data_IF_875846363056
#
_entry.id   IF_875846363056
#
_cell.length_a   1.000
_cell.length_b   1.000
_cell.length_c   1.000
_cell.angle_alpha   90.00
_cell.angle_beta   90.00
_cell.angle_gamma   90.00
#
_symmetry.space_group_name_H-M   'P 1'
#
loop_
_entity.id
_entity.type
_entity.pdbx_description
1 polymer ?
#
# COMPACT_ATOMS: atom_id res chain seq x y z
N UNK A 1 -4.44 -10.32 -11.65
CA UNK A 1 -5.24 -9.30 -11.52
C UNK A 1 -5.21 -7.95 -11.43
N UNK A 2 -5.79 -6.67 -11.89
CA UNK A 2 -4.72 -5.95 -12.11
C UNK A 2 -5.65 -4.37 -11.68
N UNK A 3 -4.89 -3.65 -11.09
CA UNK A 3 -5.87 -1.92 -10.53
C UNK A 3 -4.54 -1.46 -11.07
N UNK A 4 -5.23 -0.11 -11.40
CA UNK A 4 -4.49 1.39 -11.15
C UNK A 4 -4.68 2.10 -9.89
N UNK A 5 -4.06 2.69 -9.35
CA UNK A 5 -4.15 3.65 -7.87
C UNK A 5 -3.85 4.99 -8.62
N UNK A 6 -4.33 6.05 -8.20
CA UNK A 6 -3.73 7.48 -8.22
C UNK A 6 -3.53 7.99 -7.08
N UNK A 7 -2.38 9.15 -7.39
CA UNK A 7 -2.09 9.70 -6.29
C UNK A 7 -1.89 11.03 -6.78
N UNK A 8 -2.38 11.99 -5.63
CA UNK A 8 -2.11 13.35 -5.76
C UNK A 8 -1.73 14.34 -4.68
N UNK A 9 -0.37 14.52 -4.47
CA UNK A 9 -0.26 15.60 -3.17
C UNK A 9 1.42 15.41 -2.76
N UNK A 10 2.07 15.92 -1.78
CA UNK A 10 3.38 16.28 -1.84
C UNK A 10 4.04 14.65 -1.32
N UNK A 11 4.81 13.85 -1.93
CA UNK A 11 5.88 13.43 -1.74
C UNK A 11 7.24 13.58 -1.64
N UNK A 12 7.65 13.72 -0.30
CA UNK A 12 8.84 14.12 0.35
C UNK A 12 10.27 13.41 0.42
N UNK A 13 11.17 13.20 -0.01
CA UNK A 13 12.12 12.19 -0.03
C UNK A 13 12.57 11.90 1.49
N UNK A 14 12.23 12.41 2.82
CA UNK A 14 12.46 11.80 3.63
C UNK A 14 11.07 11.73 4.64
N UNK A 15 9.89 11.47 4.16
CA UNK A 15 8.80 11.40 4.53
C UNK A 15 8.55 11.19 6.56
N UNK A 16 8.26 11.60 7.25
CA UNK A 16 8.25 11.12 8.14
C UNK A 16 6.54 10.68 8.40
N UNK A 17 6.15 9.77 9.89
CA UNK A 17 5.19 8.52 9.75
C UNK A 17 4.12 9.62 9.14
N UNK A 18 3.84 10.39 10.01
CA UNK A 18 2.48 11.46 9.24
C UNK A 18 2.18 11.45 7.71
N UNK A 19 3.73 11.85 7.30
CA UNK A 19 3.39 11.77 5.67
C UNK A 19 3.29 10.80 4.93
N UNK A 20 3.85 9.21 5.42
CA UNK A 20 3.56 8.17 4.61
C UNK A 20 2.28 7.46 5.18
N UNK A 21 1.33 8.01 6.21
CA UNK A 21 -0.02 7.63 6.79
C UNK A 21 -1.10 8.09 5.74
N UNK A 22 -0.49 9.72 5.64
CA UNK A 22 -1.32 10.56 4.86
C UNK A 22 -1.40 9.73 3.30
N UNK A 23 -0.10 9.52 2.71
CA UNK A 23 -0.40 8.65 1.11
C UNK A 23 -1.45 6.98 1.82
N UNK A 24 -1.52 6.58 2.79
CA UNK A 24 -1.64 5.47 2.91
C UNK A 24 -3.10 5.80 2.76
N UNK A 25 -3.52 6.98 3.64
CA UNK A 25 -5.11 7.21 3.70
C UNK A 25 -5.27 7.48 2.12
N UNK A 26 -5.10 8.53 1.53
CA UNK A 26 -5.36 8.45 0.59
C UNK A 26 -5.50 7.11 -0.54
N UNK A 27 -4.89 6.19 -1.00
CA UNK A 27 -4.85 5.08 -1.19
C UNK A 27 -5.86 4.26 -0.75
N UNK A 28 -5.97 4.09 0.53
CA UNK A 28 -6.55 3.20 0.96
C UNK A 28 -8.15 3.19 0.23
N UNK A 29 -9.06 4.50 0.32
CA UNK A 29 -10.15 4.70 -0.26
C UNK A 29 -10.01 4.07 -1.40
N UNK A 30 -8.85 4.01 -2.68
CA UNK A 30 -9.01 3.09 -3.62
C UNK A 30 -9.25 1.71 -3.92
N UNK A 31 -8.03 1.06 -2.99
CA UNK A 31 -8.20 -0.19 -1.94
C UNK A 31 -9.28 -0.60 -1.50
N UNK A 32 -9.73 0.22 -0.91
CA UNK A 32 -11.39 0.07 -0.20
C UNK A 32 -12.80 -0.55 -1.22
N UNK A 33 -12.73 0.52 -2.35
CA UNK A 33 -13.37 0.83 -3.65
C UNK A 33 -13.40 -1.03 -4.13
N UNK A 34 -11.77 -1.12 -4.37
CA UNK A 34 -11.93 -2.41 -5.11
C UNK A 34 -11.74 -3.69 -3.99
N UNK A 35 -11.80 -3.77 -2.76
CA UNK A 35 -12.30 -4.88 -2.24
C UNK A 35 -13.37 -5.13 -1.97
N UNK A 36 -14.23 -3.88 -2.22
CA UNK A 36 -15.59 -3.68 -1.95
C UNK A 36 -16.28 -4.59 -3.32
N UNK A 37 -15.45 -4.36 -4.62
CA UNK A 37 -16.20 -4.24 -6.02
C UNK A 37 -15.75 -5.99 -6.24
N UNK A 38 -14.28 -6.15 -6.04
CA UNK A 38 -13.65 -7.78 -6.94
C UNK A 38 -14.72 -8.94 -6.32
N UNK A 39 -15.15 -9.57 -6.88
CA UNK A 39 -16.13 -10.61 -6.23
C UNK A 39 -15.23 -11.69 -5.77
N UNK A 40 -13.85 -11.81 -5.68
CA UNK A 40 -12.59 -12.31 -5.03
C UNK A 40 -12.40 -12.03 -3.58
N UNK A 41 -12.54 -10.44 -3.65
CA UNK A 41 -12.38 -10.05 -2.16
C UNK A 41 -13.50 -9.78 -1.03
N UNK A 42 -14.77 -9.18 -2.20
CA UNK A 42 -15.81 -8.80 -1.49
C UNK A 42 -15.97 -9.69 -0.34
N UNK A 43 -16.30 -10.94 -0.41
CA UNK A 43 -16.45 -11.73 1.21
C UNK A 43 -15.61 -11.04 2.60
N UNK A 44 -15.03 -11.06 1.92
CA UNK A 44 -13.40 -10.69 2.90
C UNK A 44 -13.66 -9.51 3.24
N UNK A 45 -13.57 -8.50 2.55
CA UNK A 45 -14.31 -6.63 2.88
C UNK A 45 -15.43 -6.48 3.53
N UNK A 46 -16.34 -7.74 3.55
CA UNK A 46 -17.53 -7.65 3.91
C UNK A 46 -17.49 -8.39 6.06
N UNK A 47 -16.69 -9.12 5.99
CA UNK A 47 -15.88 -9.82 7.41
C UNK A 47 -14.63 -9.09 7.84
N UNK A 48 -14.04 -8.58 7.31
CA UNK A 48 -12.75 -7.98 7.18
C UNK A 48 -12.09 -8.14 8.92
N UNK A 49 -13.06 -7.91 10.02
CA UNK A 49 -12.57 -7.90 11.08
C UNK A 49 -12.61 -9.71 11.94
N UNK A 50 -13.34 -10.68 11.02
CA UNK A 50 -13.41 -11.69 11.27
C UNK A 50 -11.37 -12.59 10.53
N UNK A 51 -10.91 -11.72 10.28
CA UNK A 51 -9.51 -11.79 9.61
C UNK A 51 -8.81 -12.25 10.64
N UNK A 52 -8.25 -13.19 10.64
CA UNK A 52 -6.48 -13.64 11.38
C UNK A 52 -6.06 -12.34 11.83
N UNK A 53 -5.30 -12.20 13.21
CA UNK A 53 -4.09 -11.10 13.78
C UNK A 53 -3.36 -11.93 13.29
N UNK A 54 -2.53 -11.41 12.38
CA UNK A 54 -0.38 -11.45 12.46
C UNK A 54 0.14 -11.18 13.66
N UNK A 55 0.72 -11.86 14.07
CA UNK A 55 2.01 -11.41 15.08
C UNK A 55 2.99 -10.75 14.20
N UNK A 56 3.78 -10.35 14.53
CA UNK A 56 5.00 -9.25 14.35
C UNK A 56 6.09 -10.50 14.30
N UNK A 57 7.42 -10.60 14.13
CA UNK A 57 8.56 -11.28 14.09
C UNK A 57 9.28 -10.63 13.66
N UNK A 58 10.42 -9.78 13.99
CA UNK A 58 11.41 -9.16 13.56
C UNK A 58 10.37 -8.03 11.97
N UNK A 59 11.07 -7.93 11.05
CA UNK A 59 10.78 -7.26 9.45
C UNK A 59 9.30 -7.82 9.27
N UNK A 60 8.68 -9.21 9.44
CA UNK A 60 8.54 -9.86 8.75
C UNK A 60 7.16 -10.15 9.72
N UNK A 61 5.32 -10.35 8.92
CA UNK A 61 4.33 -10.95 9.58
C UNK A 61 4.47 -12.43 9.72
N UNK A 62 3.83 -12.86 10.98
CA UNK A 62 4.14 -14.30 11.30
C UNK A 62 2.34 -14.42 10.86
N UNK A 63 1.67 -15.23 10.12
CA UNK A 63 0.46 -15.31 9.98
C UNK A 63 0.05 -17.18 10.36
N UNK A 64 -0.46 -17.50 11.35
CA UNK A 64 -0.65 -19.10 11.50
C UNK A 64 -1.55 -19.45 10.02
N UNK A 65 -0.71 -20.02 9.13
CA UNK A 65 -1.21 -20.73 8.32
C UNK A 65 -2.66 -21.52 8.58
N UNK A 66 -3.55 -21.67 7.89
CA UNK A 66 -4.52 -22.06 8.47
C UNK A 66 -4.87 -23.23 8.02
N UNK A 67 -5.46 -24.42 9.41
CA UNK A 67 -5.20 -25.83 9.41
C UNK A 67 -6.69 -26.25 8.74
N UNK A 68 -6.70 -27.26 8.10
CA UNK A 68 -7.92 -27.71 7.45
C UNK A 68 -9.29 -27.18 7.36
N UNK A 69 -9.94 -26.11 6.96
CA UNK A 69 -11.19 -25.98 6.81
C UNK A 69 -11.31 -24.41 6.92
N UNK A 70 -10.13 -23.18 6.93
CA UNK A 70 -10.19 -22.13 6.58
C UNK A 70 -10.06 -21.74 5.70
N UNK A 71 -11.17 -20.82 4.82
CA UNK A 71 -10.54 -20.43 3.56
C UNK A 71 -10.00 -18.93 3.47
N UNK A 72 -9.64 -18.44 4.05
CA UNK A 72 -9.05 -17.22 4.19
C UNK A 72 -7.77 -16.71 4.45
N UNK A 73 -6.54 -16.64 3.44
CA UNK A 73 -5.24 -16.11 3.71
C UNK A 73 -5.37 -14.93 4.03
N UNK A 74 -6.20 -13.72 3.75
CA UNK A 74 -6.07 -12.74 4.11
C UNK A 74 -6.08 -12.02 5.90
N UNK A 75 -5.45 -11.21 5.89
CA UNK A 75 -5.02 -11.02 7.41
C UNK A 75 -5.12 -9.60 8.00
N UNK A 76 -5.21 -9.12 9.36
CA UNK A 76 -4.91 -8.09 9.54
C UNK A 76 -3.73 -7.92 10.88
N UNK A 77 -3.57 -6.83 10.94
CA UNK A 77 -2.57 -6.30 11.78
C UNK A 77 -3.20 -5.18 12.57
N UNK A 78 -3.70 -4.93 13.94
CA UNK A 78 -3.44 -3.65 14.86
C UNK A 78 -3.01 -3.31 15.19
N UNK A 79 -2.12 -1.64 15.08
CA UNK A 79 -1.54 -0.56 15.08
C UNK A 79 -1.61 0.53 15.31
N UNK A 80 -1.62 1.29 16.08
CA UNK A 80 -1.86 3.14 16.62
C UNK A 80 -3.15 3.03 16.35
N UNK A 81 -3.98 2.26 17.01
CA UNK A 81 -5.05 2.73 16.43
C UNK A 81 -6.07 2.26 15.45
N UNK A 82 -5.12 1.57 14.45
CA UNK A 82 -5.61 1.16 12.89
C UNK A 82 -5.45 -0.48 12.95
N UNK A 83 -6.42 -1.31 12.02
CA UNK A 83 -6.28 -2.22 11.67
C UNK A 83 -5.70 -2.32 9.65
N UNK A 84 -4.48 -2.86 9.57
CA UNK A 84 -4.13 -2.53 8.57
C UNK A 84 -4.38 -3.95 7.80
N UNK A 85 -4.68 -4.18 6.80
CA UNK A 85 -4.60 -5.26 6.13
C UNK A 85 -4.36 -5.32 4.71
N UNK A 86 -3.33 -5.95 4.07
CA UNK A 86 -2.69 -6.09 3.51
C UNK A 86 -3.44 -6.69 1.96
N UNK A 87 -3.15 -6.67 0.49
CA UNK A 87 -3.84 -7.27 -0.63
C UNK A 87 -3.12 -7.87 -1.10
N UNK A 88 -1.36 -7.62 -1.41
CA UNK A 88 -0.81 -8.54 -1.75
C UNK A 88 0.27 -8.61 -0.71
N UNK A 89 0.13 -10.16 -0.37
CA UNK A 89 1.07 -11.12 0.99
C UNK A 89 1.60 -12.51 0.54
N UNK A 90 2.80 -11.90 1.25
CA UNK A 90 3.97 -14.02 1.14
C UNK A 90 2.91 -14.88 1.38
N UNK A 91 1.58 -14.94 2.09
CA UNK A 91 1.12 -15.96 2.85
C UNK A 91 -0.18 -16.66 1.76
N UNK A 92 -0.55 -15.86 1.08
CA UNK A 92 -0.98 -16.19 -0.65
C UNK A 92 -0.01 -16.51 -1.55
N UNK A 93 1.09 -16.17 -1.31
CA UNK A 93 2.25 -16.64 -2.54
C UNK A 93 1.84 -15.53 -3.50
N UNK A 94 1.55 -14.26 -2.91
CA UNK A 94 1.62 -13.18 -4.38
C UNK A 94 2.76 -12.37 -4.63
N UNK A 95 3.18 -12.33 -5.74
CA UNK A 95 3.63 -10.68 -6.05
C UNK A 95 3.22 -10.05 -7.08
N UNK A 96 3.92 -8.90 -7.23
CA UNK A 96 3.28 -7.72 -7.85
C UNK A 96 4.65 -7.09 -9.30
N UNK A 97 4.24 -6.71 -10.19
CA UNK A 97 4.90 -5.82 -10.74
C UNK A 97 4.07 -4.00 -10.71
N UNK A 98 4.96 -3.19 -10.35
CA UNK A 98 4.66 -2.23 -10.64
C UNK A 98 5.01 -0.98 -11.48
N UNK A 99 4.28 -0.55 -12.34
CA UNK A 99 4.35 0.38 -13.15
C UNK A 99 3.99 1.36 -12.69
N UNK A 100 4.65 3.17 -12.44
CA UNK A 100 4.54 4.14 -12.19
C UNK A 100 4.96 5.03 -12.90
N UNK A 101 3.62 5.77 -13.38
CA UNK A 101 4.00 7.20 -14.01
C UNK A 101 3.87 8.50 -13.15
N UNK A 102 5.19 9.55 -12.17
CA UNK A 102 5.60 10.30 -12.07
C UNK A 102 5.26 11.41 -12.42
N UNK A 103 4.22 12.14 -12.40
CA UNK A 103 4.15 13.81 -13.13
C UNK A 103 4.72 14.66 -11.86
N UNK A 104 5.63 15.24 -12.04
CA UNK A 104 6.12 16.18 -11.37
C UNK A 104 6.80 17.39 -11.98
N UNK A 105 7.15 18.50 -10.85
CA UNK A 105 7.07 20.10 -11.34
C UNK A 105 8.97 19.20 -11.94
N UNK A 106 8.67 19.21 -13.06
CA UNK A 106 10.68 19.39 -13.91
C UNK A 106 11.14 20.61 -14.04
N UNK A 107 12.19 21.36 -13.68
CA UNK A 107 12.73 22.42 -14.68
C UNK A 107 14.15 21.53 -15.85
N UNK A 108 14.24 22.91 -16.67
CA UNK A 108 15.24 22.70 -17.76
C UNK A 108 16.72 21.36 -16.85
N UNK A 109 16.84 20.76 -17.75
CA UNK A 109 18.51 20.50 -16.86
C UNK A 109 18.10 19.43 -15.25
N UNK A 110 17.04 19.37 -15.26
CA UNK A 110 16.47 19.24 -13.32
C UNK A 110 16.33 17.80 -13.49
N UNK A 111 16.76 17.06 -13.77
CA UNK A 111 16.38 15.61 -13.60
C UNK A 111 17.19 15.05 -12.51
N UNK A 112 18.38 15.79 -12.25
CA UNK A 112 19.24 15.35 -10.92
C UNK A 112 19.13 16.37 -10.06
N UNK A 113 18.67 17.71 -10.12
CA UNK A 113 19.63 18.96 -9.61
C UNK A 113 18.20 19.57 -8.96
N UNK A 114 16.91 19.71 -9.16
CA UNK A 114 15.68 20.43 -8.48
C UNK A 114 14.73 18.93 -7.74
N UNK A 115 14.58 18.83 -6.19
CA UNK A 115 13.96 18.57 -5.66
C UNK A 115 14.60 17.41 -4.74
N UNK A 116 15.76 16.79 -4.69
CA UNK A 116 16.13 15.30 -4.02
C UNK A 116 15.40 14.47 -4.52
N UNK A 117 16.88 13.20 -4.47
CA UNK A 117 16.98 12.04 -4.87
C UNK A 117 15.86 11.16 -5.25
N UNK A 118 15.77 10.92 -6.62
CA UNK A 118 14.36 10.01 -7.04
C UNK A 118 14.33 8.99 -6.06
N UNK A 119 15.04 8.22 -5.83
CA UNK A 119 15.44 7.17 -4.78
C UNK A 119 14.72 6.92 -3.62
N UNK A 120 15.13 8.06 -2.73
CA UNK A 120 14.39 8.44 -1.68
C UNK A 120 12.87 9.12 -2.02
N UNK A 121 12.40 9.26 -2.75
CA UNK A 121 11.12 10.03 -2.65
C UNK A 121 10.33 8.54 -3.30
N UNK A 122 10.73 7.23 -4.13
CA UNK A 122 10.20 6.14 -4.42
C UNK A 122 10.56 4.99 -2.65
N UNK A 123 11.72 5.32 -2.53
CA UNK A 123 12.17 4.20 -1.09
C UNK A 123 10.31 5.22 0.33
N UNK A 124 9.90 6.49 0.15
CA UNK A 124 9.16 6.65 0.46
C UNK A 124 7.03 5.78 0.20
N UNK A 125 7.52 5.99 -0.65
CA UNK A 125 6.17 5.69 -1.37
C UNK A 125 6.35 4.24 -1.28
N UNK A 126 6.92 3.50 -1.62
CA UNK A 126 6.71 1.87 -0.91
C UNK A 126 6.73 1.67 0.26
N UNK A 127 7.26 2.25 1.00
CA UNK A 127 7.17 2.21 2.72
C UNK A 127 5.76 2.88 2.88
N UNK A 128 4.92 3.73 2.34
CA UNK A 128 3.76 4.06 2.21
C UNK A 128 2.62 2.73 1.35
N UNK A 129 3.24 2.21 0.55
CA UNK A 129 2.19 0.82 -0.07
C UNK A 129 2.36 -0.07 1.29
N UNK A 130 3.30 -0.61 1.38
CA UNK A 130 2.97 -1.69 2.75
C UNK A 130 2.82 -0.98 4.28
N UNK A 131 2.08 -2.03 4.51
CA UNK A 131 2.18 -2.49 6.42
C UNK A 131 3.13 -2.01 7.15
N UNK A 132 2.62 -0.98 8.22
CA UNK A 132 3.54 -0.21 9.18
C UNK A 132 4.15 -1.52 10.03
N UNK A 133 5.18 -1.48 10.16
CA UNK A 133 5.98 -2.45 11.23
C UNK A 133 5.86 -2.03 12.56
N UNK A 134 6.55 -1.08 12.99
CA UNK A 134 6.74 -0.23 13.95
C UNK A 134 5.23 0.85 14.29
N UNK A 135 5.62 1.22 15.96
CA UNK A 135 4.46 1.98 16.26
C UNK A 135 5.03 3.54 15.68
N UNK A 136 6.44 3.61 15.85
CA UNK A 136 6.86 5.07 15.09
C UNK A 136 7.05 5.19 13.88
N UNK A 137 6.54 4.18 13.26
CA UNK A 137 5.87 4.33 11.55
C UNK A 137 4.40 5.07 11.19
N UNK A 138 3.83 4.76 12.53
CA UNK A 138 2.12 5.72 12.13
C UNK A 138 1.85 6.55 13.39
N UNK A 139 1.82 7.64 12.82
CA UNK A 139 1.06 8.03 13.87
C UNK A 139 -0.22 8.04 15.07
N UNK A 140 0.22 8.05 16.06
CA UNK A 140 -1.06 7.43 17.02
C UNK A 140 -2.78 8.36 16.54
N UNK A 141 -3.07 7.13 16.58
CA UNK A 141 -4.81 7.22 16.17
C UNK A 141 -5.85 8.23 17.31
N UNK A 142 -6.08 9.67 17.68
CA UNK A 142 -6.52 10.21 18.52
C UNK A 142 -7.69 9.93 18.64
N UNK A 143 -8.89 8.92 17.82
CA UNK A 143 -9.73 8.51 18.32
C UNK A 143 -10.39 7.30 18.23
N UNK A 144 -9.14 6.51 19.06
CA UNK A 144 -9.06 5.12 18.66
C UNK A 144 -9.55 4.34 19.94
N UNK A 145 -10.78 3.24 19.74
CA UNK A 145 -11.58 3.05 20.57
C UNK A 145 -10.84 1.71 21.01
N UNK A 146 -11.31 1.66 22.67
CA UNK A 146 -10.14 0.83 23.52
C UNK A 146 -9.60 -0.30 22.69
N UNK A 147 -10.73 -0.98 22.21
CA UNK A 147 -11.03 -2.50 21.70
C UNK A 147 -10.23 -2.22 20.77
N UNK A 148 -9.21 -3.12 19.90
CA UNK A 148 -8.12 -3.45 18.64
C UNK A 148 -9.18 -3.98 17.41
N UNK A 149 -10.62 -4.60 17.66
CA UNK A 149 -11.10 -5.39 16.90
C UNK A 149 -12.12 -4.21 16.22
N UNK A 150 -12.26 -3.17 16.87
CA UNK A 150 -13.40 -2.24 16.73
C UNK A 150 -12.53 -0.73 15.87
N UNK A 151 -11.06 -0.73 15.41
CA UNK A 151 -10.31 0.16 14.92
C UNK A 151 -10.59 0.02 13.61
N UNK A 152 -10.45 1.29 12.66
CA UNK A 152 -10.64 1.03 11.29
C UNK A 152 -10.09 1.00 10.32
N UNK A 153 -10.51 -0.31 9.63
CA UNK A 153 -9.51 -1.08 8.47
C UNK A 153 -8.89 -0.09 7.78
N UNK A 154 -7.47 -0.39 7.32
CA UNK A 154 -6.70 0.33 6.45
C UNK A 154 -5.89 -0.39 5.52
N UNK A 155 -6.71 -0.65 4.33
CA UNK A 155 -6.54 -1.35 3.28
C UNK A 155 -4.70 -1.01 2.80
N UNK A 156 -3.90 -1.79 3.12
CA UNK A 156 -2.81 -1.45 1.91
C UNK A 156 -2.31 -2.34 0.68
N UNK A 157 -1.27 -2.06 0.08
CA UNK A 157 -1.33 -2.64 -1.19
C UNK A 157 -0.57 -3.94 -0.56
N UNK A 158 0.68 -4.09 0.02
CA UNK A 158 1.76 -4.67 0.33
C UNK A 158 2.21 -5.20 1.76
N UNK A 159 1.86 -6.48 2.36
CA UNK A 159 2.60 -6.44 3.36
C UNK A 159 3.97 -6.67 3.70
N UNK A 160 4.58 -6.43 2.64
CA UNK A 160 6.13 -6.43 2.34
C UNK A 160 6.50 -6.31 0.76
N UNK A 161 7.55 -5.04 1.18
CA UNK A 161 8.07 -4.61 -0.38
C UNK A 161 9.23 -5.93 -0.87
N UNK A 162 9.55 -6.53 -0.70
CA UNK A 162 9.98 -7.64 -1.12
C UNK A 162 9.04 -8.04 -2.58
N UNK A 163 7.47 -8.17 -1.87
CA UNK A 163 6.67 -8.74 -2.76
C UNK A 163 6.79 -8.58 -4.33
N UNK A 164 7.41 -7.21 -4.87
CA UNK A 164 7.34 -6.17 -5.61
C UNK A 164 8.64 -7.18 -6.77
N UNK A 165 8.09 -7.36 -7.74
CA UNK A 165 9.65 -8.89 -8.26
C UNK A 165 9.97 -7.27 -9.98
N UNK A 166 8.68 -6.90 -10.17
CA UNK A 166 9.23 -5.33 -11.17
C UNK A 166 8.97 -4.54 -10.66
N UNK A 167 9.79 -3.73 -10.97
CA UNK A 167 9.63 -2.36 -10.84
C UNK A 167 9.94 -1.16 -12.04
N UNK A 168 9.06 -0.01 -12.70
CA UNK A 168 9.21 0.03 -13.72
C UNK A 168 8.91 1.89 -13.62
N UNK A 169 9.34 3.03 -13.59
CA UNK A 169 9.27 3.88 -12.91
C UNK A 169 9.57 4.94 -14.71
N UNK A 170 8.55 5.84 -14.78
CA UNK A 170 8.58 6.81 -15.80
C UNK A 170 8.41 7.99 -14.92
N UNK A 171 9.70 9.18 -15.48
CA UNK A 171 9.36 10.40 -14.96
C UNK A 171 8.75 11.58 -15.92
N UNK A 172 7.84 12.12 -15.58
CA UNK A 172 7.20 12.98 -16.59
C UNK A 172 6.98 14.52 -16.02
N UNK A 173 7.08 15.11 -17.36
CA UNK A 173 6.78 17.04 -16.77
C UNK A 173 5.14 17.25 -16.19
N UNK A 174 5.07 17.47 -15.26
CA UNK A 174 4.02 18.03 -14.75
C UNK A 174 3.51 19.49 -14.99
N UNK A 175 1.96 19.44 -16.36
CA UNK A 175 2.12 20.26 -16.72
C UNK A 175 1.00 21.32 -16.11
N UNK A 176 -0.20 20.93 -15.34
CA UNK A 176 -0.84 21.43 -14.81
C UNK A 176 -0.48 22.17 -13.55
N UNK A 177 -1.16 23.31 -13.56
CA UNK A 177 -0.74 23.90 -11.80
C UNK A 177 -0.80 23.54 -10.79
N UNK A 178 -0.19 23.59 -9.80
CA UNK A 178 -0.17 23.20 -8.12
C UNK A 178 -0.98 23.65 -7.68
N UNK A 179 -1.71 23.05 -7.01
CA UNK A 179 -2.51 23.39 -5.46
C UNK A 179 -1.40 24.52 -5.27
N UNK A 180 -2.07 26.20 -5.33
CA UNK A 180 -1.85 27.27 -4.42
C UNK A 180 -0.99 27.40 -2.77
N UNK A 181 -2.13 26.68 -2.24
CA UNK A 181 -1.81 26.29 -0.79
C UNK A 181 -0.98 25.32 -0.12
N UNK A 182 -0.22 25.26 -1.06
CA UNK A 182 0.86 23.71 -0.69
C UNK A 182 2.00 24.97 -0.24
N UNK A 183 2.99 24.55 1.29
CA UNK A 183 3.91 25.16 1.69
C UNK A 183 4.78 24.51 0.75
N UNK A 184 5.37 23.81 0.24
CA UNK A 184 6.46 23.15 -1.27
C UNK A 184 5.76 22.39 -1.93
N UNK A 185 5.72 23.44 -3.15
CA UNK A 185 5.18 23.08 -4.48
C UNK A 185 6.26 21.87 -5.14
N UNK A 186 7.30 21.96 -4.49
CA UNK A 186 8.37 21.42 -5.53
C UNK A 186 8.27 19.94 -5.09
N UNK A 187 7.68 18.96 -4.04
CA UNK A 187 7.43 18.17 -3.62
C UNK A 187 5.81 17.58 -4.30
N UNK A 188 4.99 18.18 -4.71
CA UNK A 188 3.85 17.89 -5.10
C UNK A 188 4.21 17.32 -6.68
N UNK A 189 3.54 15.73 -6.31
CA UNK A 189 3.56 15.04 -7.46
C UNK A 189 2.13 14.67 -7.92
N UNK A 190 1.87 13.82 -9.15
CA UNK A 190 0.59 12.97 -9.86
C UNK A 190 1.55 11.84 -9.67
N UNK A 191 0.65 10.37 -9.28
CA UNK A 191 1.16 9.59 -9.59
C UNK A 191 -0.08 8.81 -10.43
N UNK A 192 0.26 7.65 -11.59
CA UNK A 192 -0.88 6.48 -12.09
C UNK A 192 0.34 5.40 -11.65
N UNK A 193 -0.22 4.92 -10.66
CA UNK A 193 0.60 3.17 -10.14
C UNK A 193 -0.76 2.23 -10.81
N UNK A 194 0.27 1.46 -11.46
CA UNK A 194 -0.17 0.39 -12.43
C UNK A 194 -0.25 -0.98 -11.61
N UNK A 195 -0.82 -1.42 -10.98
CA UNK A 195 -0.21 -3.09 -10.08
C UNK A 195 -0.82 -4.28 -10.72
N UNK A 196 0.25 -5.02 -11.15
CA UNK A 196 -0.02 -6.49 -11.60
C UNK A 196 0.58 -7.21 -10.74
N UNK A 197 -0.85 -8.08 -10.19
CA UNK A 197 -0.34 -8.87 -9.41
C UNK A 197 -0.57 -10.49 -9.92
N UNK A 198 0.40 -11.16 -9.46
CA UNK A 198 0.92 -12.24 -10.21
C UNK A 198 1.36 -13.37 -9.03
N UNK A 199 0.66 -14.83 -8.99
CA UNK A 199 1.16 -15.42 -8.25
C UNK A 199 2.88 -16.15 -8.19
N UNK A 200 3.26 -16.08 -6.67
CA UNK A 200 4.65 -16.57 -6.65
C UNK A 200 4.90 -18.35 -7.80
N UNK A 201 4.31 -19.00 -6.81
CA UNK A 201 4.40 -20.07 -7.66
C UNK A 201 2.82 -21.13 -8.12
N UNK A 202 3.07 -21.24 -9.16
CA UNK A 202 2.15 -22.09 -9.97
C UNK A 202 1.50 -23.26 -9.36
N UNK A 203 0.73 -22.81 -8.39
CA UNK A 203 0.06 -23.61 -7.37
C UNK A 203 -1.15 -24.34 -8.14
N UNK A 204 -1.21 -25.38 -9.14
CA UNK A 204 -2.42 -25.78 -9.69
C UNK A 204 -3.92 -25.90 -8.80
N UNK A 205 -3.78 -25.93 -7.68
CA UNK A 205 -4.48 -25.88 -6.69
C UNK A 205 -5.23 -24.88 -5.98
N UNK A 206 -3.70 -23.21 -5.84
CA UNK A 206 -4.36 -22.46 -5.59
C UNK A 206 -4.87 -20.93 -6.20
N UNK A 207 -4.53 -21.32 -7.71
CA UNK A 207 -4.80 -20.48 -8.75
C UNK A 207 -6.19 -20.41 -9.32
N UNK A 208 -6.94 -21.83 -8.97
CA UNK A 208 -8.23 -21.53 -9.14
C UNK A 208 -9.31 -20.66 -8.41
N UNK A 209 -8.78 -20.55 -6.90
CA UNK A 209 -9.00 -19.51 -5.68
C UNK A 209 -9.01 -18.57 -6.04
N UNK A 210 -8.21 -17.88 -6.97
CA UNK A 210 -7.42 -16.46 -7.00
C UNK A 210 -7.84 -15.70 -8.14
N UNK A 211 -8.06 -16.91 -9.22
CA UNK A 211 -8.72 -16.55 -10.70
C UNK A 211 -9.77 -16.85 -11.10
N UNK A 212 -10.82 -17.60 -11.04
CA UNK A 212 -12.01 -18.14 -11.33
C UNK A 212 -12.95 -16.86 -10.81
#
# INVERSE_FOLDING_TARGET
>A
MDLTLRYRGPLRSNAGPVDKQKIRLELHDQLRAFWAEDRRLKEHFAEWKTLQVAARRGQHFEVKRPVVGIRNFYWRYPLQGYNFVPLITHVHELHCHLQIRLYRKIGPGGILFVGGDLDNRLKTLLDALQVPIYEQDVPENENQSESPEDWPPVFCLLDDDSAVTKLSIESIKLLTPVPAELEQPGNYVEMEIDVRIVPATAITGSLDMLFQ
#
